data_IF_962358047075
#
_entry.id   IF_962358047075
#
_cell.length_a   1.000
_cell.length_b   1.000
_cell.length_c   1.000
_cell.angle_alpha   90.00
_cell.angle_beta   90.00
_cell.angle_gamma   90.00
#
_symmetry.space_group_name_H-M   'P 1'
#
loop_
_entity.id
_entity.type
_entity.pdbx_description
1 polymer ?
#
# COMPACT_ATOMS: atom_id res chain seq x y z
N UNK A 1 0.82 10.97 -8.64
CA UNK A 1 -0.35 11.52 -8.52
C UNK A 1 -0.05 13.02 -7.87
N UNK A 2 -0.68 14.39 -8.05
CA UNK A 2 -0.27 15.75 -7.30
C UNK A 2 -0.11 15.66 -5.82
N UNK A 3 -1.37 14.77 -4.94
CA UNK A 3 -1.75 14.76 -3.84
C UNK A 3 -1.30 13.78 -3.29
N UNK A 4 -0.63 12.75 -3.49
CA UNK A 4 0.06 11.36 -3.02
C UNK A 4 1.83 11.03 -3.20
N UNK A 5 2.16 11.11 -2.03
CA UNK A 5 3.52 10.99 -1.88
C UNK A 5 4.05 9.44 -1.02
N UNK A 6 4.83 8.92 -1.29
CA UNK A 6 5.54 7.90 -0.55
C UNK A 6 6.86 8.22 -0.03
N UNK A 7 7.02 8.10 1.14
CA UNK A 7 8.51 8.83 1.68
C UNK A 7 8.94 7.68 2.86
N UNK A 8 10.05 7.69 2.60
CA UNK A 8 11.34 6.27 3.37
C UNK A 8 11.78 7.23 4.53
N UNK A 9 11.20 6.98 5.36
CA UNK A 9 12.14 7.89 6.58
C UNK A 9 12.71 7.33 7.59
N UNK A 10 13.15 5.74 7.29
CA UNK A 10 14.75 4.67 7.87
C UNK A 10 15.61 6.21 8.14
N UNK A 11 16.25 6.86 7.79
CA UNK A 11 17.39 7.54 7.38
C UNK A 11 16.86 8.87 8.60
N UNK A 12 15.98 9.45 8.37
CA UNK A 12 15.19 10.29 8.93
C UNK A 12 15.28 9.87 10.83
N UNK A 13 14.91 8.78 10.98
CA UNK A 13 14.39 8.47 12.64
C UNK A 13 15.25 9.04 13.48
N UNK A 14 16.54 8.97 13.31
CA UNK A 14 17.63 9.60 15.00
C UNK A 14 17.46 10.77 14.88
N UNK A 15 17.16 11.90 13.58
CA UNK A 15 16.41 13.47 13.85
C UNK A 15 15.33 13.74 14.17
N UNK A 16 14.21 12.94 13.91
CA UNK A 16 12.75 13.03 13.84
C UNK A 16 12.23 12.32 14.43
N UNK A 17 13.08 11.41 15.29
CA UNK A 17 12.11 10.55 15.98
C UNK A 17 11.31 8.81 15.23
N UNK A 18 9.88 8.66 15.91
CA UNK A 18 9.42 7.59 15.35
C UNK A 18 8.67 7.75 13.91
N UNK A 19 8.38 6.95 13.20
CA UNK A 19 7.14 7.06 11.81
C UNK A 19 6.23 7.82 12.51
N UNK A 20 6.11 7.36 13.03
CA UNK A 20 4.31 7.82 13.55
C UNK A 20 4.91 9.55 14.69
N UNK A 21 5.96 10.00 14.71
CA UNK A 21 5.78 11.44 15.58
C UNK A 21 6.71 11.87 14.14
N UNK A 22 7.10 11.15 12.71
CA UNK A 22 7.28 11.95 11.71
C UNK A 22 6.45 12.50 10.83
N UNK A 23 5.14 11.60 10.69
CA UNK A 23 3.64 11.17 10.37
C UNK A 23 2.97 12.43 11.52
N UNK A 24 2.81 13.11 12.38
CA UNK A 24 2.19 14.08 13.09
C UNK A 24 2.72 15.06 12.34
N UNK A 25 3.90 15.30 12.76
CA UNK A 25 4.75 16.55 12.29
C UNK A 25 4.62 17.30 11.07
N UNK A 26 4.24 15.85 10.01
CA UNK A 26 4.18 16.09 8.29
C UNK A 26 2.30 16.47 8.87
N UNK A 27 1.62 16.13 9.50
CA UNK A 27 0.13 16.63 9.17
C UNK A 27 0.01 18.21 9.43
N UNK A 28 0.69 18.30 10.83
CA UNK A 28 0.51 19.53 11.10
C UNK A 28 0.91 20.82 10.12
N UNK A 29 2.72 20.75 9.84
CA UNK A 29 3.17 21.19 9.04
C UNK A 29 2.24 21.34 7.37
N UNK A 30 1.60 20.57 7.11
CA UNK A 30 0.82 20.75 5.48
C UNK A 30 -0.30 21.53 5.73
N UNK A 31 -0.75 21.31 7.09
CA UNK A 31 -2.11 22.21 7.85
C UNK A 31 -1.73 23.64 7.43
N UNK A 32 -0.40 23.94 8.63
CA UNK A 32 -0.20 25.31 8.93
C UNK A 32 0.51 25.99 7.69
N UNK A 33 0.95 25.21 6.77
CA UNK A 33 1.33 25.88 5.38
C UNK A 33 0.78 26.40 4.03
N UNK A 34 -0.15 25.07 3.93
CA UNK A 34 -1.18 25.03 2.79
C UNK A 34 -3.02 25.48 3.52
N UNK A 35 -3.23 25.53 4.72
CA UNK A 35 -4.43 25.01 4.80
C UNK A 35 -5.27 23.80 4.59
N UNK A 36 -4.82 22.71 4.17
CA UNK A 36 -5.17 21.68 3.58
C UNK A 36 -4.84 20.29 4.68
N UNK A 37 -5.96 19.36 4.40
CA UNK A 37 -5.66 18.22 5.45
C UNK A 37 -4.83 16.97 4.56
N UNK A 38 -4.41 16.45 5.20
CA UNK A 38 -3.75 15.42 4.61
C UNK A 38 -3.77 14.05 5.95
N UNK A 39 -3.91 12.43 5.22
CA UNK A 39 -4.08 11.46 5.95
C UNK A 39 -3.07 10.60 5.47
N UNK A 40 -2.50 10.21 6.34
CA UNK A 40 -1.15 9.36 6.42
C UNK A 40 -1.34 8.01 7.01
N UNK A 41 -0.14 7.06 6.17
CA UNK A 41 -0.80 5.47 6.43
C UNK A 41 1.02 5.48 6.49
N UNK A 42 1.09 4.27 7.42
CA UNK A 42 2.29 4.38 7.82
C UNK A 42 2.93 2.67 8.12
N UNK A 43 3.88 2.03 7.54
CA UNK A 43 4.21 0.53 7.33
C UNK A 43 5.39 0.11 7.25
N UNK A 44 5.86 -1.02 7.19
CA UNK A 44 6.95 -1.58 6.55
C UNK A 44 7.92 -1.75 5.22
N UNK A 45 6.15 -1.79 4.63
CA UNK A 45 6.33 -1.56 3.27
C UNK A 45 5.40 -0.79 2.32
N UNK A 46 5.76 0.26 0.92
CA UNK A 46 4.76 0.43 0.34
C UNK A 46 3.33 0.42 0.24
N UNK A 47 3.29 -0.69 -0.09
CA UNK A 47 1.85 -1.55 -0.47
C UNK A 47 1.44 -1.00 0.83
N UNK A 48 1.95 -1.79 2.27
CA UNK A 48 0.90 -1.62 3.34
C UNK A 48 0.61 -0.40 3.81
N UNK A 49 1.63 0.73 3.27
CA UNK A 49 1.56 2.42 3.57
C UNK A 49 0.04 2.90 3.05
N UNK A 50 0.20 2.89 1.65
CA UNK A 50 -0.54 2.80 0.63
C UNK A 50 -2.28 2.35 1.13
N UNK A 51 -2.23 1.32 1.73
CA UNK A 51 -3.83 0.82 2.14
C UNK A 51 -4.23 1.52 3.53
N UNK A 52 -3.26 1.64 4.35
CA UNK A 52 -2.97 2.19 5.82
C UNK A 52 -3.63 4.00 5.45
N UNK A 53 -3.29 4.40 4.60
CA UNK A 53 -3.70 5.66 4.22
C UNK A 53 -4.55 5.85 3.64
N UNK A 54 -5.39 5.02 2.36
CA UNK A 54 -6.18 5.29 2.25
C UNK A 54 -8.02 4.75 3.17
N UNK A 55 -7.22 4.20 4.32
CA UNK A 55 -8.20 3.71 5.24
C UNK A 55 -8.69 4.39 6.77
N UNK A 56 -7.30 5.78 6.46
CA UNK A 56 -7.23 6.69 7.16
C UNK A 56 -7.54 8.02 7.09
N UNK A 57 -7.96 7.99 5.78
CA UNK A 57 -8.85 8.99 5.09
C UNK A 57 -10.65 9.41 5.95
N UNK A 58 -10.94 10.55 5.78
CA UNK A 58 -10.47 11.87 6.19
C UNK A 58 -9.22 11.88 6.86
N UNK A 59 -8.57 12.96 7.08
CA UNK A 59 -7.64 13.45 7.92
C UNK A 59 -6.97 12.85 9.48
N UNK A 60 -6.67 11.25 9.13
CA UNK A 60 -6.36 10.22 9.74
C UNK A 60 -5.34 10.20 9.76
N UNK A 61 -4.34 9.73 11.25
CA UNK A 61 -3.17 8.49 10.82
C UNK A 61 -3.27 7.20 11.04
N UNK A 62 -2.88 6.65 10.31
CA UNK A 62 -2.87 4.65 10.87
C UNK A 62 -1.39 4.66 10.55
N UNK A 63 -1.13 3.89 11.55
CA UNK A 63 0.67 2.97 11.80
C UNK A 63 0.42 1.41 11.78
N UNK A 64 0.55 0.90 10.90
CA UNK A 64 0.55 -0.64 10.80
C UNK A 64 1.99 -1.02 11.50
N UNK A 65 2.04 -1.77 12.25
CA UNK A 65 3.21 -2.25 13.12
C UNK A 65 3.87 -3.77 12.08
N UNK A 66 5.09 -3.53 11.25
CA UNK A 66 5.44 -5.51 11.01
C UNK A 66 4.73 -6.21 11.22
N UNK A 67 4.48 -6.27 12.68
CA UNK A 67 4.25 -7.40 13.54
C UNK A 67 2.62 -7.79 13.19
N UNK A 68 2.16 -6.82 13.27
CA UNK A 68 0.47 -6.55 12.73
C UNK A 68 0.34 -6.78 11.15
N UNK A 69 1.07 -7.13 10.11
CA UNK A 69 0.73 -6.73 8.98
C UNK A 69 0.51 -8.19 8.56
N UNK A 70 0.05 -9.27 9.14
CA UNK A 70 -0.70 -10.16 8.67
C UNK A 70 -1.87 -10.25 9.30
N UNK A 71 -2.19 -9.33 10.35
CA UNK A 71 -3.90 -9.25 10.72
C UNK A 71 -4.37 -8.35 10.37
N UNK A 72 -3.55 -7.19 9.84
CA UNK A 72 -4.09 -5.97 9.15
C UNK A 72 -4.44 -6.13 8.01
N UNK A 73 -4.00 -7.19 6.93
CA UNK A 73 -4.41 -7.43 5.41
C UNK A 73 -5.20 -8.88 5.66
N UNK A 74 -5.36 -10.17 6.53
CA UNK A 74 -5.81 -10.80 5.88
C UNK A 74 -8.01 -10.80 5.57
N UNK A 75 -8.03 -9.97 6.77
CA UNK A 75 -9.66 -9.48 6.13
C UNK A 75 -9.82 -8.67 5.65
N UNK A 76 -8.87 -8.27 4.80
CA UNK A 76 -8.73 -7.11 3.67
C UNK A 76 -9.47 -7.80 2.27
N UNK A 77 -10.66 -7.41 1.24
CA UNK A 77 -11.20 -7.78 -0.11
C UNK A 77 -9.57 -7.56 -0.82
N UNK A 78 -9.77 -8.70 -1.35
CA UNK A 78 -8.63 -8.64 -2.97
C UNK A 78 -8.51 -7.30 -3.79
N UNK A 79 -9.76 -6.62 -3.55
CA UNK A 79 -9.59 -5.49 -3.77
C UNK A 79 -8.67 -4.53 -3.80
N UNK A 80 -8.91 -4.25 -2.46
CA UNK A 80 -8.17 -3.25 -1.59
C UNK A 80 -6.52 -3.72 -1.87
N UNK A 81 -6.03 -4.41 -2.39
CA UNK A 81 -4.95 -5.04 -2.64
C UNK A 81 -4.11 -3.86 -3.76
N UNK A 82 -3.49 -3.03 -2.93
CA UNK A 82 -2.71 -2.08 -4.08
C UNK A 82 -2.04 -2.54 -4.99
N UNK A 83 -2.47 -2.43 -6.25
CA UNK A 83 -1.66 -3.26 -7.51
C UNK A 83 -2.70 -4.53 -8.43
N UNK A 84 -3.71 -4.58 -7.38
CA UNK A 84 -5.08 -5.75 -8.45
C UNK A 84 -5.68 -4.53 -8.65
N UNK A 85 -6.30 -4.77 -10.04
CA UNK A 85 -7.09 -4.18 -10.92
C UNK A 85 -8.68 -5.09 -11.09
N UNK A 86 -9.86 -4.27 -11.52
CA UNK A 86 -10.79 -4.81 -11.07
C UNK A 86 -11.13 -5.89 -12.04
N UNK A 87 -10.30 -6.55 -13.64
CA UNK A 87 -10.19 -7.73 -13.68
C UNK A 87 -9.70 -8.76 -13.24
N UNK A 88 -8.32 -7.83 -12.21
CA UNK A 88 -7.51 -9.54 -11.50
C UNK A 88 -8.28 -9.34 -10.40
N UNK A 89 -9.09 -8.60 -9.59
CA UNK A 89 -9.91 -9.00 -8.23
C UNK A 89 -11.22 -10.04 -8.71
N UNK A 90 -11.81 -9.54 -10.24
CA UNK A 90 -12.90 -10.44 -10.65
C UNK A 90 -12.52 -11.90 -10.67
N UNK A 91 -11.10 -11.99 -11.47
CA UNK A 91 -10.91 -13.35 -12.02
C UNK A 91 -10.66 -13.95 -10.29
N UNK A 92 -10.06 -13.70 -9.29
CA UNK A 92 -10.26 -13.86 -7.86
C UNK A 92 -11.44 -14.39 -7.74
N UNK A 93 -12.14 -13.44 -7.46
CA UNK A 93 -13.59 -13.59 -6.49
C UNK A 93 -14.31 -14.38 -7.74
N UNK A 94 -14.60 -15.14 -8.80
CA UNK A 94 -15.52 -15.80 -9.82
C UNK A 94 -14.80 -17.19 -9.59
N UNK A 95 -13.30 -17.77 -8.46
CA UNK A 95 -12.86 -18.61 -7.78
C UNK A 95 -13.13 -18.80 -6.26
N UNK A 96 -13.95 -17.75 -6.00
CA UNK A 96 -14.21 -17.99 -4.05
C UNK A 96 -13.02 -17.08 -3.59
N UNK A 97 -11.99 -16.56 -4.19
CA UNK A 97 -10.78 -16.30 -3.46
C UNK A 97 -11.25 -14.53 -3.44
N UNK A 98 -11.85 -13.89 -2.01
CA UNK A 98 -12.90 -12.40 -2.43
C UNK A 98 -11.81 -11.90 -1.30
N UNK A 99 -10.87 -12.71 0.03
CA UNK A 99 -10.05 -11.94 0.76
C UNK A 99 -8.81 -11.86 0.54
N UNK A 100 -8.06 -11.40 1.42
CA UNK A 100 -6.05 -11.92 1.64
C UNK A 100 -6.28 -12.72 2.26
N UNK A 101 -6.94 -13.36 3.05
CA UNK A 101 -6.94 -14.62 3.86
C UNK A 101 -7.26 -15.91 2.50
N UNK A 102 -8.08 -15.73 1.94
CA UNK A 102 -8.46 -16.66 0.86
C UNK A 102 -7.04 -16.84 0.08
N UNK A 103 -6.34 -15.67 -0.17
CA UNK A 103 -4.93 -15.70 -1.09
C UNK A 103 -3.84 -16.47 -0.33
N UNK A 104 -3.77 -15.86 1.00
CA UNK A 104 -2.63 -16.91 2.10
C UNK A 104 -3.04 -18.34 1.85
N UNK A 105 -4.27 -18.88 1.88
CA UNK A 105 -4.26 -20.21 1.99
C UNK A 105 -4.46 -20.85 0.02
N UNK A 106 -4.72 -19.97 -0.45
CA UNK A 106 -4.01 -20.41 -2.08
C UNK A 106 -2.78 -20.36 -3.05
N UNK A 107 -2.85 -21.50 -3.19
CA UNK A 107 -1.34 -21.80 -3.50
C UNK A 107 -1.14 -21.03 -5.30
N UNK A 108 0.32 -20.87 -4.51
CA UNK A 108 0.78 -19.63 -6.17
C UNK A 108 0.58 -19.77 -7.36
N UNK A 109 0.20 -21.44 -7.62
CA UNK A 109 0.20 -22.00 -8.99
C UNK A 109 -1.19 -21.87 -9.54
N UNK A 110 -2.03 -21.65 -8.41
CA UNK A 110 -3.36 -21.23 -8.40
C UNK A 110 -3.70 -20.06 -9.15
N UNK A 111 -2.91 -18.90 -8.12
CA UNK A 111 -3.06 -17.47 -8.39
C UNK A 111 -2.66 -17.33 -10.00
N UNK A 112 -1.56 -17.73 -10.28
CA UNK A 112 -0.49 -17.33 -11.67
C UNK A 112 -1.61 -18.29 -12.95
N UNK A 113 -2.06 -19.24 -12.59
CA UNK A 113 -3.29 -19.53 -13.71
C UNK A 113 -4.58 -18.27 -13.88
N UNK A 114 -4.92 -17.91 -12.89
CA UNK A 114 -6.03 -17.17 -12.62
C UNK A 114 -5.56 -15.61 -13.00
N UNK A 115 -4.72 -14.84 -12.89
CA UNK A 115 -3.95 -14.42 -13.32
C UNK A 115 -2.80 -13.73 -14.31
N UNK A 116 -2.26 -14.74 -14.49
CA UNK A 116 -0.99 -14.84 -15.35
C UNK A 116 0.54 -14.67 -14.56
N UNK A 117 1.23 -15.38 -15.15
CA UNK A 117 2.47 -15.69 -13.56
C UNK A 117 2.74 -14.09 -12.89
N UNK A 118 3.20 -13.38 -13.56
CA UNK A 118 3.68 -11.78 -13.01
C UNK A 118 2.57 -11.44 -11.75
N UNK A 119 1.75 -11.16 -12.50
CA UNK A 119 0.35 -11.19 -11.17
C UNK A 119 0.18 -11.87 -10.56
N UNK A 120 -0.02 -12.82 -10.65
CA UNK A 120 0.04 -14.15 -9.87
C UNK A 120 0.84 -13.96 -8.77
N UNK A 121 2.39 -14.42 -8.97
CA UNK A 121 3.17 -13.81 -7.71
C UNK A 121 3.40 -12.48 -7.21
N UNK A 122 2.76 -11.56 -8.10
CA UNK A 122 2.86 -10.04 -7.26
C UNK A 122 1.65 -10.41 -6.21
N UNK A 123 0.68 -10.74 -6.51
CA UNK A 123 -0.70 -11.38 -5.44
C UNK A 123 -0.02 -11.88 -3.98
N UNK A 124 0.34 -13.02 -4.58
CA UNK A 124 0.45 -13.75 -3.72
C UNK A 124 2.00 -13.31 -2.88
N UNK A 125 3.12 -12.11 -3.12
CA UNK A 125 3.56 -12.25 -1.99
C UNK A 125 3.22 -10.36 -1.27
N UNK A 126 2.15 -9.66 -1.83
CA UNK A 126 1.75 -8.62 -1.63
C UNK A 126 0.44 -8.98 -0.68
N UNK A 127 -0.18 -10.39 -0.61
CA UNK A 127 -0.89 -10.76 0.17
C UNK A 127 -0.34 -10.86 1.73
N UNK A 128 0.88 -11.49 1.32
CA UNK A 128 1.61 -11.56 2.78
C UNK A 128 2.80 -10.37 3.52
N UNK A 129 2.21 -9.42 3.30
CA UNK A 129 2.78 -7.62 3.47
C UNK A 129 4.27 -7.89 2.34
N UNK A 130 4.71 -8.74 1.55
CA UNK A 130 5.84 -8.44 1.02
C UNK A 130 5.89 -7.60 -0.69
N UNK A 131 6.94 -6.49 -0.55
CA UNK A 131 6.86 -5.42 -1.42
C UNK A 131 8.08 -5.14 -1.52
N UNK A 132 8.96 -5.53 -2.55
CA UNK A 132 10.54 -5.18 -2.85
C UNK A 132 10.70 -3.85 -3.78
N UNK A 133 9.17 -3.31 -3.90
CA UNK A 133 9.50 -1.95 -4.94
C UNK A 133 10.15 -0.49 -3.63
N UNK A 134 11.24 -0.47 -3.75
CA UNK A 134 12.06 1.15 -3.06
C UNK A 134 11.28 2.47 -3.12
N UNK A 135 10.98 3.21 -2.22
CA UNK A 135 10.81 4.78 -2.60
C UNK A 135 11.92 5.20 -3.60
N UNK A 136 11.62 5.72 -4.96
CA UNK A 136 11.88 6.44 -5.87
C UNK A 136 11.85 7.60 -6.02
N UNK A 137 13.05 8.31 -5.76
CA UNK A 137 13.21 9.43 -5.90
C UNK A 137 13.30 10.46 -6.73
N UNK A 138 13.57 9.79 -7.73
CA UNK A 138 13.62 10.28 -9.38
C UNK A 138 13.02 9.74 -10.14
N UNK A 139 11.71 10.50 -11.08
CA UNK A 139 11.32 9.68 -12.13
C UNK A 139 11.65 10.27 -13.28
N UNK A 140 12.22 10.27 -14.11
CA UNK A 140 12.37 11.13 -15.52
C UNK A 140 10.97 10.17 -16.23
N UNK A 141 10.04 10.79 -16.39
CA UNK A 141 8.76 10.93 -17.58
C UNK A 141 8.98 10.39 -18.33
N UNK A 142 8.27 9.61 -19.06
CA UNK A 142 9.04 8.37 -20.03
C UNK A 142 7.75 8.65 -21.26
N UNK A 143 7.13 9.60 -21.25
CA UNK A 143 5.80 9.72 -22.32
C UNK A 143 5.12 10.93 -21.78
N UNK A 144 5.14 11.62 -22.83
CA UNK A 144 3.71 13.23 -22.42
C UNK A 144 2.65 12.62 -23.80
N UNK A 145 1.91 12.25 -22.89
CA UNK A 145 0.89 11.96 -24.28
C UNK A 145 -0.42 13.13 -24.23
N UNK A 146 -0.98 13.69 -25.26
CA UNK A 146 -2.26 14.60 -25.49
C UNK A 146 -3.46 13.79 -25.92
N UNK A 147 -4.67 13.83 -25.10
CA UNK A 147 -5.62 13.17 -25.81
C UNK A 147 -6.45 14.59 -26.46
#
# INVERSE_FOLDING_TARGET
SIDEAFLDVRGARRLWGSPGTIARMLRARVRDETGLTCSVGAAATKHVAKMASTLSKPDGLLIVAEADTAAFLAPRSVRALWGVGPKAAEALESRGIRTVADVLETPQAVLERALGPAMGERVWNLARGRDARAVTTTRVEKSVGHE
#
